data_IF_979445947886
#
_entry.id   IF_979445947886
#
_cell.length_a   1.000
_cell.length_b   1.000
_cell.length_c   1.000
_cell.angle_alpha   90.00
_cell.angle_beta   90.00
_cell.angle_gamma   90.00
#
_symmetry.space_group_name_H-M   'P 1'
#
loop_
_entity.id
_entity.type
_entity.pdbx_description
1 polymer ?
#
# COMPACT_ATOMS: atom_id res chain seq x y z
N UNK A 1 32.50 8.44 21.77
CA UNK A 1 30.87 8.64 21.50
C UNK A 1 30.72 7.61 20.85
N UNK A 2 29.22 7.37 20.54
CA UNK A 2 28.52 6.10 20.24
C UNK A 2 28.14 4.57 21.49
N UNK A 3 27.95 5.14 22.15
CA UNK A 3 26.84 4.01 23.15
C UNK A 3 25.52 4.71 23.34
N UNK A 4 25.23 6.17 22.70
CA UNK A 4 23.40 6.69 23.42
C UNK A 4 22.77 6.53 22.89
N UNK A 5 22.94 5.84 21.71
CA UNK A 5 21.09 6.07 20.63
C UNK A 5 20.61 4.54 20.65
N UNK A 6 21.22 2.85 21.16
CA UNK A 6 20.63 2.26 21.48
C UNK A 6 19.54 2.11 22.48
N UNK A 7 19.65 3.10 23.48
CA UNK A 7 18.30 2.92 24.75
C UNK A 7 17.39 3.73 24.32
N UNK A 8 16.81 4.32 23.13
CA UNK A 8 15.79 5.12 22.25
C UNK A 8 14.81 4.25 22.28
N UNK A 9 14.99 2.35 21.25
CA UNK A 9 14.30 1.84 20.91
C UNK A 9 13.67 0.75 21.79
N UNK A 10 14.02 0.66 22.87
CA UNK A 10 13.53 -0.36 23.86
C UNK A 10 12.63 -0.03 24.72
N UNK A 11 12.20 1.19 24.97
CA UNK A 11 11.46 1.57 26.00
C UNK A 11 9.99 1.57 25.70
N UNK A 12 9.48 1.03 24.09
CA UNK A 12 7.86 1.37 23.69
C UNK A 12 7.48 0.36 23.90
N UNK A 13 8.12 -1.31 24.92
CA UNK A 13 7.22 -2.41 24.96
C UNK A 13 6.73 -3.09 26.32
N UNK A 14 5.88 -1.96 26.89
CA UNK A 14 4.74 -2.83 28.45
C UNK A 14 3.60 -2.18 27.63
N UNK A 15 3.33 -2.78 26.54
CA UNK A 15 1.52 -2.54 26.08
C UNK A 15 1.18 -4.08 25.31
N UNK A 16 1.24 -4.89 25.92
CA UNK A 16 1.07 -6.52 25.60
C UNK A 16 -0.12 -6.68 26.29
N UNK A 17 -0.33 -6.67 27.45
CA UNK A 17 -1.86 -7.04 27.93
C UNK A 17 -2.98 -6.48 27.88
N UNK A 18 -2.74 -5.22 27.30
CA UNK A 18 -4.22 -4.25 26.73
C UNK A 18 -5.15 -3.93 25.88
N UNK A 19 -4.20 -5.25 24.96
CA UNK A 19 -4.89 -5.31 23.72
C UNK A 19 -6.10 -6.19 23.65
N UNK A 20 -5.57 -7.49 23.69
CA UNK A 20 -6.85 -8.72 24.09
C UNK A 20 -8.08 -8.04 25.08
N UNK A 21 -8.17 -6.99 25.88
CA UNK A 21 -9.10 -6.96 27.02
C UNK A 21 -9.88 -5.76 25.76
N UNK A 22 -9.61 -4.85 24.58
CA UNK A 22 -9.71 -3.98 24.56
C UNK A 22 -10.87 -4.26 23.44
N UNK A 23 -11.09 -5.51 23.01
CA UNK A 23 -11.80 -6.09 21.91
C UNK A 23 -12.62 -6.92 22.39
N UNK A 24 -12.89 -6.91 24.04
CA UNK A 24 -14.15 -7.30 24.80
C UNK A 24 -14.94 -6.72 25.26
N UNK A 25 -16.01 -5.51 24.12
CA UNK A 25 -16.76 -5.03 25.20
C UNK A 25 -17.59 -4.36 23.87
N UNK A 26 -19.03 -3.74 24.59
CA UNK A 26 -20.43 -3.11 23.10
C UNK A 26 -19.77 -2.42 22.47
N UNK A 27 -18.54 -1.54 22.47
CA UNK A 27 -18.08 -0.57 21.52
C UNK A 27 -16.99 -1.38 20.42
N UNK A 28 -16.65 -2.78 20.78
CA UNK A 28 -15.67 -3.51 20.26
C UNK A 28 -16.20 -3.86 18.63
N UNK A 29 -16.92 -4.04 18.78
CA UNK A 29 -17.89 -4.10 17.39
C UNK A 29 -18.05 -2.73 16.52
N UNK A 30 -18.09 -1.96 17.00
CA UNK A 30 -18.58 -0.73 16.24
C UNK A 30 -16.80 -0.17 15.84
N UNK A 31 -15.69 -0.18 16.74
CA UNK A 31 -14.56 -0.56 16.34
C UNK A 31 -14.05 -1.11 15.11
N UNK A 32 -14.42 -2.26 15.55
CA UNK A 32 -13.83 -3.65 14.45
C UNK A 32 -14.96 -3.15 13.16
N UNK A 33 -15.83 -2.73 12.96
CA UNK A 33 -16.63 -2.25 11.46
C UNK A 33 -15.97 -0.97 10.89
N UNK A 34 -15.33 -0.52 11.57
CA UNK A 34 -15.21 1.02 11.44
C UNK A 34 -13.65 0.74 10.30
N UNK A 35 -12.64 0.11 11.27
CA UNK A 35 -11.77 -0.58 10.80
C UNK A 35 -11.64 -1.67 9.82
N UNK A 36 -12.74 -2.11 9.26
CA UNK A 36 -13.02 -2.81 8.04
C UNK A 36 -13.57 -1.94 6.58
N UNK A 37 -14.39 -1.08 7.21
CA UNK A 37 -14.79 -0.19 6.04
C UNK A 37 -13.22 0.77 6.20
N UNK A 38 -12.63 1.18 6.95
CA UNK A 38 -11.00 1.83 6.44
C UNK A 38 -10.19 1.42 5.22
N UNK A 39 -9.96 -0.38 6.19
CA UNK A 39 -9.40 -1.25 5.13
C UNK A 39 -9.76 -1.64 3.97
N UNK A 40 -10.89 -1.06 3.61
CA UNK A 40 -11.56 -1.37 2.20
C UNK A 40 -11.78 -0.04 1.54
N UNK A 41 -11.78 1.25 2.43
CA UNK A 41 -12.07 2.15 1.81
C UNK A 41 -10.41 2.59 1.30
N UNK A 42 -9.19 2.44 2.12
CA UNK A 42 -7.74 2.61 1.73
C UNK A 42 -7.70 1.44 0.45
N UNK A 43 -8.06 0.11 0.50
CA UNK A 43 -8.03 -0.71 -0.65
C UNK A 43 -8.45 0.12 -2.31
N UNK A 44 -9.70 0.40 -1.77
CA UNK A 44 -10.22 1.16 -3.37
C UNK A 44 -9.97 2.84 -3.39
N UNK A 45 -9.17 3.23 -2.91
CA UNK A 45 -8.30 4.25 -3.02
C UNK A 45 -7.02 3.90 -3.88
N UNK A 46 -6.46 2.62 -3.41
CA UNK A 46 -5.51 2.13 -3.99
C UNK A 46 -5.90 1.61 -5.44
N UNK A 47 -7.02 1.46 -5.26
CA UNK A 47 -7.13 1.05 -7.20
C UNK A 47 -7.90 1.84 -8.02
N UNK A 48 -8.38 3.62 -7.54
CA UNK A 48 -8.14 4.31 -8.02
C UNK A 48 -6.91 4.99 -8.51
N UNK A 49 -6.00 5.62 -7.64
CA UNK A 49 -4.82 5.83 -7.64
C UNK A 49 -3.89 5.03 -8.69
N UNK A 50 -3.66 3.89 -8.49
CA UNK A 50 -3.10 2.71 -9.71
C UNK A 50 -3.58 2.65 -10.81
N UNK A 51 -5.17 2.74 -11.04
CA UNK A 51 -5.83 2.78 -12.10
C UNK A 51 -5.70 4.10 -12.55
N UNK A 52 -5.36 4.68 -12.20
CA UNK A 52 -5.60 6.54 -12.61
C UNK A 52 -3.59 6.63 -13.55
N UNK A 53 -2.92 6.20 -12.45
CA UNK A 53 -1.11 6.09 -12.88
C UNK A 53 -1.77 5.02 -14.12
N UNK A 54 -2.52 4.23 -14.69
CA UNK A 54 -2.21 3.38 -15.39
C UNK A 54 -2.71 3.79 -16.25
N UNK A 55 -3.83 4.99 -16.69
CA UNK A 55 -4.84 5.39 -17.37
C UNK A 55 -3.51 6.29 -18.18
N UNK A 56 -2.71 7.11 -17.16
CA UNK A 56 -2.28 8.08 -17.53
C UNK A 56 -0.57 7.74 -18.07
N UNK A 57 -0.16 6.62 -17.69
CA UNK A 57 1.20 5.71 -18.29
C UNK A 57 0.66 5.34 -20.03
N UNK A 58 -0.34 4.91 -19.94
CA UNK A 58 -1.17 4.71 -21.41
C UNK A 58 -1.27 5.77 -22.37
N UNK A 59 -1.36 7.20 -22.01
CA UNK A 59 -1.76 8.52 -22.55
C UNK A 59 -0.26 8.91 -23.22
N UNK A 60 0.70 8.80 -22.17
CA UNK A 60 1.96 9.48 -22.33
C UNK A 60 2.93 8.62 -23.08
N UNK A 61 2.62 7.01 -23.07
CA UNK A 61 3.72 6.21 -23.79
C UNK A 61 4.35 5.61 -22.81
N UNK A 62 4.19 5.09 -21.78
CA UNK A 62 4.98 4.88 -20.61
C UNK A 62 4.79 3.34 -20.74
N UNK A 63 6.07 2.37 -20.68
CA UNK A 63 6.02 0.95 -20.44
C UNK A 63 4.53 0.62 -19.07
N UNK A 64 4.28 -0.40 -19.53
CA UNK A 64 3.39 -1.10 -19.01
C UNK A 64 3.94 -1.01 -17.25
N UNK A 65 5.00 -2.06 -17.53
CA UNK A 65 6.08 -2.63 -16.51
C UNK A 65 6.49 -1.35 -15.76
N UNK A 66 6.29 -0.16 -15.54
CA UNK A 66 6.45 0.77 -14.83
C UNK A 66 4.99 0.96 -13.72
N UNK A 67 3.63 0.92 -14.23
CA UNK A 67 2.68 1.29 -13.28
C UNK A 67 2.55 -1.12 -12.66
N UNK A 68 3.45 -1.68 -13.28
CA UNK A 68 2.77 -3.65 -12.61
C UNK A 68 2.97 -3.19 -11.16
N UNK A 69 3.89 -2.92 -10.76
CA UNK A 69 4.19 -2.71 -8.98
C UNK A 69 3.43 -2.19 -8.19
N UNK A 70 2.41 -0.98 -8.62
CA UNK A 70 1.08 -0.28 -8.32
C UNK A 70 0.40 -1.73 -8.07
N UNK A 71 -0.58 -2.33 -9.22
CA UNK A 71 -1.14 -3.20 -9.11
C UNK A 71 -0.86 -4.72 -8.49
N UNK A 72 0.33 -4.45 -8.18
CA UNK A 72 0.82 -5.78 -7.46
C UNK A 72 0.64 -5.31 -6.08
N UNK A 73 1.10 -4.13 -5.50
CA UNK A 73 0.70 -3.73 -4.71
C UNK A 73 -0.89 -3.92 -3.81
N UNK A 74 -1.72 -2.97 -5.12
CA UNK A 74 -3.32 -3.25 -4.92
C UNK A 74 -3.79 -4.95 -4.30
N UNK A 75 -3.49 -5.74 -5.14
CA UNK A 75 -3.79 -7.31 -5.18
C UNK A 75 -3.53 -7.86 -3.47
N UNK A 76 -1.90 -7.72 -3.16
CA UNK A 76 -1.38 -7.45 -1.98
C UNK A 76 -2.01 -6.93 -1.28
N UNK A 77 -2.80 -5.84 -1.04
CA UNK A 77 -3.36 -5.06 -0.03
C UNK A 77 -4.12 -5.23 0.93
N UNK A 78 -3.32 -4.90 2.13
CA UNK A 78 -3.67 -5.73 3.59
C UNK A 78 -5.39 -5.53 4.05
N UNK A 79 -6.35 -4.56 3.45
CA UNK A 79 -7.41 -3.95 3.16
C UNK A 79 -8.46 -5.61 2.95
N UNK A 80 -7.61 -6.28 2.29
CA UNK A 80 -8.60 -7.70 1.51
C UNK A 80 -8.63 -8.80 2.25
N UNK A 81 -6.82 -8.93 2.93
CA UNK A 81 -6.91 -10.30 3.20
C UNK A 81 -6.99 -10.49 5.16
N UNK A 82 -6.65 -9.37 5.69
CA UNK A 82 -5.73 -9.42 6.86
C UNK A 82 -7.42 -9.27 7.92
N UNK A 83 -7.63 -10.69 8.72
CA UNK A 83 -8.97 -10.04 9.49
C UNK A 83 -8.75 -9.01 10.39
N UNK A 84 -10.19 -8.47 10.42
CA UNK A 84 -10.35 -7.32 11.91
C UNK A 84 -10.51 -8.05 13.14
N UNK A 85 -10.66 -9.55 13.10
CA UNK A 85 -11.07 -10.05 14.74
C UNK A 85 -9.57 -10.51 14.78
N UNK A 86 -8.53 -10.29 14.56
CA UNK A 86 -7.12 -10.04 15.46
C UNK A 86 -7.16 -9.25 16.48
N UNK A 87 -6.25 -9.54 18.07
CA UNK A 87 -6.39 -9.29 19.06
C UNK A 87 -6.42 -7.80 19.49
N UNK A 88 -6.48 -7.28 18.32
CA UNK A 88 -5.82 -5.55 18.51
C UNK A 88 -7.06 -4.58 17.45
N UNK A 89 -8.44 -5.96 17.81
CA UNK A 89 -9.48 -4.78 16.96
C UNK A 89 -9.57 -4.37 15.48
N UNK A 90 -8.63 -4.56 14.59
CA UNK A 90 -8.06 -4.59 13.16
C UNK A 90 -7.08 -3.14 13.30
N UNK A 91 -6.54 -2.88 14.24
CA UNK A 91 -5.78 -1.80 14.19
C UNK A 91 -4.58 -1.83 13.35
N UNK A 92 -3.80 -3.11 13.26
CA UNK A 92 -2.68 -3.66 12.38
C UNK A 92 -3.32 -3.72 10.87
N UNK A 93 -4.83 -4.02 10.44
CA UNK A 93 -5.01 -3.90 9.11
C UNK A 93 -4.78 -2.71 8.65
N UNK A 94 -5.71 -1.52 9.24
CA UNK A 94 -5.45 -0.45 9.13
C UNK A 94 -3.98 0.26 8.97
N UNK A 95 -3.37 -0.02 9.66
CA UNK A 95 -1.96 0.54 9.61
C UNK A 95 -1.25 -0.05 7.95
N UNK A 96 -1.35 -1.28 8.34
CA UNK A 96 -0.53 -1.75 7.20
C UNK A 96 -1.09 -1.75 5.74
N UNK A 97 -2.43 -1.25 5.77
CA UNK A 97 -3.41 -0.76 4.53
C UNK A 97 -3.00 1.10 4.00
N UNK A 98 -2.54 1.45 5.33
CA UNK A 98 -1.99 3.34 5.21
C UNK A 98 -0.93 3.11 4.13
N UNK A 99 0.09 1.84 4.97
CA UNK A 99 1.27 2.04 4.63
C UNK A 99 1.71 1.09 3.17
N UNK A 100 0.43 0.62 3.14
CA UNK A 100 0.25 -0.37 1.27
C UNK A 100 0.10 0.98 0.37
N UNK A 101 -1.14 1.51 0.70
CA UNK A 101 -1.35 2.82 0.28
C UNK A 101 -0.38 3.98 -0.04
N UNK A 102 0.05 4.50 0.83
CA UNK A 102 0.96 5.33 0.36
C UNK A 102 2.40 5.10 -0.46
N UNK A 103 2.94 3.43 -0.09
CA UNK A 103 3.88 2.82 -0.94
C UNK A 103 3.40 2.67 -2.71
N UNK A 104 2.03 2.27 -2.84
CA UNK A 104 1.35 2.62 -4.51
C UNK A 104 1.10 3.77 -4.71
N UNK A 105 1.12 4.80 -3.91
CA UNK A 105 1.38 6.15 -4.49
C UNK A 105 2.27 6.54 -4.89
N UNK A 106 3.64 6.29 -3.69
CA UNK A 106 4.66 6.71 -4.00
C UNK A 106 5.52 5.60 -5.53
N UNK A 107 4.95 4.67 -5.76
CA UNK A 107 5.63 3.92 -6.78
C UNK A 107 4.55 4.02 -7.97
N UNK A 108 3.71 4.67 -7.88
CA UNK A 108 2.59 4.91 -9.36
C UNK A 108 3.48 6.98 -9.56
N UNK A 109 4.00 7.49 -8.80
CA UNK A 109 4.51 8.78 -9.03
C UNK A 109 5.77 8.89 -9.81
N UNK A 110 6.79 7.55 -8.62
CA UNK A 110 7.74 7.29 -8.98
C UNK A 110 8.10 6.90 -10.83
N UNK A 111 7.02 5.92 -11.05
CA UNK A 111 7.02 5.16 -12.19
C UNK A 111 6.47 6.17 -13.18
N UNK A 112 5.60 7.33 -13.00
CA UNK A 112 5.45 8.46 -14.08
C UNK A 112 6.86 9.42 -14.35
N UNK A 113 7.75 9.83 -13.29
CA UNK A 113 8.23 10.35 -13.23
C UNK A 113 9.96 9.70 -14.28
N UNK A 114 9.97 8.38 -13.70
CA UNK A 114 11.20 7.73 -14.24
C UNK A 114 10.59 7.04 -16.00
N UNK A 115 9.36 6.75 -15.87
CA UNK A 115 8.92 6.65 -17.14
C UNK A 115 9.23 7.63 -18.47
N UNK A 116 9.50 7.59 -19.00
CA UNK A 116 10.01 8.50 -20.18
C UNK A 116 8.81 7.66 -21.90
N UNK A 117 9.02 9.02 -22.32
CA UNK A 117 8.37 8.46 -24.01
C UNK A 117 9.54 7.07 -24.65
N UNK A 118 8.13 6.03 -24.67
CA UNK A 118 9.06 4.70 -25.63
C UNK A 118 9.34 5.36 -27.27
N UNK A 119 10.35 5.38 -27.58
CA UNK A 119 10.17 5.75 -28.91
C UNK A 119 10.59 4.72 -29.54
N UNK A 120 8.59 4.23 -30.19
CA UNK A 120 8.44 3.18 -31.08
C UNK A 120 8.80 3.24 -32.93
N UNK A 121 9.82 4.58 -33.03
CA UNK A 121 10.41 4.37 -34.29
C UNK A 121 11.48 3.70 -34.69
N UNK A 122 12.13 2.93 -33.78
CA UNK A 122 13.37 1.78 -34.07
C UNK A 122 13.13 0.52 -34.64
N UNK A 123 11.29 0.12 -34.85
CA UNK A 123 11.41 -1.52 -35.49
C UNK A 123 11.11 -1.36 -36.52
N UNK A 124 11.09 -0.45 -37.41
CA UNK A 124 11.13 -0.36 -39.06
C UNK A 124 11.91 -0.61 -39.81
N UNK A 125 13.11 -0.40 -39.32
CA UNK A 125 14.85 -0.58 -39.84
C UNK A 125 15.28 -1.99 -39.44
N UNK A 126 14.85 -2.91 -39.51
CA UNK A 126 15.51 -4.03 -39.58
C UNK A 126 15.58 -4.46 -40.53
N UNK A 127 16.55 -4.74 -41.44
CA UNK A 127 16.45 -5.23 -43.04
C UNK A 127 16.31 -6.70 -42.65
N UNK A 128 15.10 -7.20 -43.34
CA UNK A 128 14.44 -8.62 -43.43
C UNK A 128 15.84 -9.02 -44.30
N UNK A 129 16.07 -10.30 -43.41
CA UNK A 129 17.44 -11.21 -44.39
C UNK A 129 16.93 -11.68 -45.53
#
# INVERSE_FOLDING_TARGET
>A
MSVRVFSRVVVLWPMVPSIVWACSGPEAAAVMSRAKWTGWGLWGLTLVLVGAATLRARRLGVPMRAVSAGWVLALAHPGLWIPVTSGDCGLYRVKSAIVYTALAAGVGIWGMVRGGPVDHERVEDSPRP
#
